data_IF_955564604998
#
_entry.id   IF_955564604998
#
_cell.length_a   1.000
_cell.length_b   1.000
_cell.length_c   1.000
_cell.angle_alpha   90.00
_cell.angle_beta   90.00
_cell.angle_gamma   90.00
#
_symmetry.space_group_name_H-M   'P 1'
#
loop_
_entity.id
_entity.type
_entity.pdbx_description
1 polymer ?
#
# COMPACT_ATOMS: atom_id res chain seq x y z
N UNK A 1 46.08 -7.81 50.04
CA UNK A 1 45.39 -7.93 48.62
C UNK A 1 46.40 -7.53 48.43
N UNK A 2 47.67 -8.02 47.83
CA UNK A 2 49.16 -7.10 46.59
C UNK A 2 48.30 -6.25 45.42
N UNK A 3 48.87 -4.87 46.06
CA UNK A 3 48.64 -4.00 44.63
C UNK A 3 48.59 -4.14 43.11
N UNK A 4 49.45 -5.40 42.98
CA UNK A 4 49.82 -5.78 41.59
C UNK A 4 48.54 -6.95 41.46
N UNK A 5 48.15 -7.36 42.44
CA UNK A 5 46.90 -8.19 41.52
C UNK A 5 45.73 -7.88 41.76
N UNK A 6 45.50 -6.46 42.33
CA UNK A 6 44.46 -5.59 42.18
C UNK A 6 44.28 -4.76 40.45
N UNK A 7 45.25 -4.34 39.80
CA UNK A 7 45.89 -3.38 38.96
C UNK A 7 44.75 -5.02 37.73
N UNK A 8 45.62 -5.72 38.05
CA UNK A 8 45.33 -7.29 36.82
C UNK A 8 43.97 -7.96 37.48
N UNK A 9 43.11 -7.73 38.07
CA UNK A 9 41.71 -7.89 38.69
C UNK A 9 41.02 -6.82 37.34
N UNK A 10 41.35 -5.24 37.92
CA UNK A 10 40.85 -4.22 37.47
C UNK A 10 41.04 -3.94 36.11
N UNK A 11 42.39 -4.03 35.13
CA UNK A 11 42.02 -4.07 33.51
C UNK A 11 41.45 -5.43 33.00
N UNK A 12 40.89 -6.91 33.74
CA UNK A 12 40.31 -7.82 33.56
C UNK A 12 38.93 -7.42 33.26
N UNK A 13 38.13 -6.39 34.29
CA UNK A 13 37.18 -6.50 34.81
C UNK A 13 36.86 -5.15 33.36
N UNK A 14 37.35 -4.54 33.52
CA UNK A 14 37.30 -2.88 32.15
C UNK A 14 37.40 -3.70 30.74
N UNK A 15 38.01 -4.94 30.50
CA UNK A 15 37.92 -5.86 29.24
C UNK A 15 36.44 -6.45 29.21
N UNK A 16 36.71 -6.94 30.13
CA UNK A 16 34.60 -7.62 30.16
C UNK A 16 33.45 -6.55 29.75
N UNK A 17 34.03 -5.62 30.74
CA UNK A 17 32.96 -4.04 30.56
C UNK A 17 32.73 -3.87 28.61
N UNK A 18 34.06 -3.63 28.38
CA UNK A 18 34.04 -3.28 27.18
C UNK A 18 33.31 -3.98 25.97
N UNK A 19 34.02 -5.14 26.32
CA UNK A 19 33.17 -6.49 25.20
C UNK A 19 31.96 -6.34 25.77
N UNK A 20 31.16 -6.21 26.65
CA UNK A 20 29.66 -6.34 26.92
C UNK A 20 28.68 -4.86 26.85
N UNK A 21 29.82 -3.91 26.55
CA UNK A 21 29.16 -2.72 25.58
C UNK A 21 29.39 -3.08 24.38
N UNK A 22 29.96 -3.34 23.65
CA UNK A 22 30.07 -4.09 21.74
C UNK A 22 29.22 -4.59 21.76
N UNK A 23 28.67 -5.88 22.59
CA UNK A 23 27.65 -6.87 22.32
C UNK A 23 26.22 -6.16 22.47
N UNK A 24 26.41 -5.24 23.49
CA UNK A 24 25.08 -4.73 23.86
C UNK A 24 24.28 -3.76 22.71
N UNK A 25 25.56 -2.58 22.17
CA UNK A 25 25.57 -1.71 21.55
C UNK A 25 25.33 -2.42 19.63
N UNK A 26 25.66 -3.69 19.80
CA UNK A 26 25.54 -4.93 18.08
C UNK A 26 23.74 -4.89 18.45
N UNK A 27 23.68 -5.84 19.13
CA UNK A 27 22.13 -6.11 20.00
C UNK A 27 21.02 -4.67 19.56
N UNK A 28 21.47 -3.70 20.04
CA UNK A 28 20.99 -2.25 19.88
C UNK A 28 21.01 -1.97 18.52
N UNK A 29 21.72 -2.07 17.70
CA UNK A 29 21.88 -1.97 16.48
C UNK A 29 20.40 -3.49 15.18
N UNK A 30 20.69 -4.28 15.37
CA UNK A 30 19.82 -5.46 15.07
C UNK A 30 18.17 -4.60 15.44
N UNK A 31 18.47 -4.64 16.80
CA UNK A 31 16.51 -4.63 17.10
C UNK A 31 16.51 -3.37 16.47
N UNK A 32 16.78 -2.13 16.36
CA UNK A 32 16.27 -1.58 15.84
C UNK A 32 16.37 -1.74 14.16
N UNK A 33 17.13 -2.26 13.24
CA UNK A 33 16.91 -2.57 11.95
C UNK A 33 15.99 -3.64 12.00
N UNK A 34 15.70 -4.64 12.78
CA UNK A 34 14.63 -5.49 12.72
C UNK A 34 13.45 -5.00 12.50
N UNK A 35 13.46 -4.19 13.37
CA UNK A 35 11.69 -3.10 13.29
C UNK A 35 11.73 -2.77 12.36
N UNK A 36 12.46 -1.60 11.45
CA UNK A 36 12.33 -1.05 10.42
C UNK A 36 12.05 -2.19 9.11
N UNK A 37 12.87 -2.54 8.72
CA UNK A 37 12.79 -4.18 7.70
C UNK A 37 11.15 -4.62 8.10
N UNK A 38 10.34 -4.87 9.16
CA UNK A 38 9.14 -5.53 9.00
C UNK A 38 8.32 -3.93 8.59
N UNK A 39 8.62 -3.02 8.87
CA UNK A 39 7.42 -2.08 8.51
C UNK A 39 7.79 -1.94 7.18
N UNK A 40 9.40 -1.66 6.58
CA UNK A 40 9.82 -1.28 4.96
C UNK A 40 8.54 -2.71 4.04
N UNK A 41 8.46 -4.07 4.93
CA UNK A 41 7.79 -4.90 4.06
C UNK A 41 6.41 -4.73 4.27
N UNK A 42 5.88 -4.14 5.27
CA UNK A 42 4.42 -4.05 5.05
C UNK A 42 4.18 -2.69 4.06
N UNK A 43 5.08 -2.12 4.22
CA UNK A 43 4.74 -1.04 3.44
C UNK A 43 4.48 -1.73 1.86
N UNK A 44 5.77 -2.24 1.58
CA UNK A 44 5.97 -2.76 -0.32
C UNK A 44 4.66 -3.26 -0.07
N UNK A 45 4.04 -4.28 0.61
CA UNK A 45 2.89 -5.54 0.30
C UNK A 45 1.38 -4.28 0.22
N UNK A 46 1.31 -3.22 1.38
CA UNK A 46 0.00 -1.98 0.75
C UNK A 46 0.45 -1.32 -0.73
N UNK A 47 1.84 -0.75 -0.85
CA UNK A 47 1.49 -0.35 -2.23
C UNK A 47 1.35 -1.10 -3.34
N UNK A 48 2.34 -2.14 -3.32
CA UNK A 48 1.66 -3.86 -4.18
C UNK A 48 0.15 -3.90 -3.96
N UNK A 49 -0.85 -4.30 -3.29
CA UNK A 49 -2.18 -3.71 -3.34
C UNK A 49 -2.92 -2.42 -3.74
N UNK A 50 -2.42 -1.58 -3.01
CA UNK A 50 -3.13 -0.47 -3.94
C UNK A 50 -2.56 -0.15 -5.50
N UNK A 51 -1.61 -0.82 -5.99
CA UNK A 51 -1.69 -0.72 -7.20
C UNK A 51 -2.04 -2.02 -7.93
N UNK A 52 -2.35 -2.80 -7.74
CA UNK A 52 -3.38 -3.85 -8.24
C UNK A 52 -4.33 -3.52 -7.99
N UNK A 53 -4.96 -2.65 -7.08
CA UNK A 53 -6.69 -2.19 -6.69
C UNK A 53 -6.65 -1.13 -7.87
N UNK A 54 -5.34 -0.31 -8.16
CA UNK A 54 -5.82 0.89 -9.26
C UNK A 54 -5.62 0.21 -10.29
N UNK A 55 -5.27 -0.89 -10.84
CA UNK A 55 -5.53 -1.53 -12.23
C UNK A 55 -6.54 -1.69 -12.49
N UNK A 56 -6.87 -2.82 -11.22
CA UNK A 56 -8.09 -2.59 -11.52
C UNK A 56 -9.46 -2.32 -12.11
N UNK A 57 -9.07 -1.08 -10.77
CA UNK A 57 -10.10 0.09 -11.57
C UNK A 57 -10.08 0.86 -12.51
N UNK A 58 -9.00 0.81 -13.50
CA UNK A 58 -8.14 1.31 -14.53
C UNK A 58 -8.57 1.05 -16.03
N UNK A 59 -8.76 -0.98 -15.21
CA UNK A 59 -9.33 -1.52 -16.29
C UNK A 59 -11.23 -1.38 -16.21
N UNK A 60 -12.03 -1.21 -15.40
CA UNK A 60 -12.82 -1.35 -15.03
C UNK A 60 -13.42 -0.07 -15.99
N UNK A 61 -12.90 0.76 -15.51
CA UNK A 61 -12.97 2.42 -16.23
C UNK A 61 -12.52 2.54 -17.64
N UNK A 62 -11.83 1.37 -18.22
CA UNK A 62 -11.78 1.28 -19.62
C UNK A 62 -12.68 0.85 -20.30
N UNK A 63 -13.31 -0.65 -19.87
CA UNK A 63 -14.53 -1.12 -20.27
C UNK A 63 -16.03 -0.17 -20.39
N UNK A 64 -15.68 0.59 -19.06
CA UNK A 64 -16.99 1.83 -18.96
C UNK A 64 -17.01 3.07 -20.21
N UNK A 65 -16.16 3.35 -20.52
CA UNK A 65 -15.58 3.91 -21.10
C UNK A 65 -15.89 3.45 -23.04
N UNK A 66 -15.30 2.49 -23.28
CA UNK A 66 -15.68 1.45 -24.00
C UNK A 66 -16.94 1.10 -24.84
N UNK A 67 -17.67 0.95 -23.45
CA UNK A 67 -19.12 0.73 -23.68
C UNK A 67 -19.80 2.15 -23.50
N UNK A 68 -19.27 2.92 -23.16
CA UNK A 68 -19.88 4.68 -23.49
C UNK A 68 -20.10 4.82 -24.79
N UNK A 69 -18.79 4.48 -25.62
CA UNK A 69 -18.75 5.22 -26.88
C UNK A 69 -19.55 4.05 -28.14
N UNK A 70 -20.43 3.17 -27.67
CA UNK A 70 -20.94 2.16 -28.02
C UNK A 70 -22.32 3.03 -28.58
N UNK A 71 -23.01 3.02 -29.59
CA UNK A 71 -24.07 3.47 -30.42
C UNK A 71 -25.24 3.46 -29.32
N UNK A 72 -25.43 1.78 -28.88
CA UNK A 72 -26.33 1.46 -27.93
C UNK A 72 -26.74 2.75 -26.47
N UNK A 73 -25.22 2.38 -26.24
CA UNK A 73 -25.14 3.17 -24.75
C UNK A 73 -25.62 4.74 -25.20
N UNK A 74 -25.10 5.64 -26.22
CA UNK A 74 -25.72 6.88 -26.57
C UNK A 74 -26.82 7.04 -26.86
N UNK A 75 -27.15 6.20 -27.87
CA UNK A 75 -28.99 6.54 -27.57
C UNK A 75 -29.46 5.80 -26.04
N UNK A 76 -29.34 4.72 -25.73
CA UNK A 76 -29.96 4.59 -24.07
C UNK A 76 -29.77 5.71 -23.44
N UNK A 77 -28.54 6.73 -23.52
CA UNK A 77 -28.41 7.71 -22.22
C UNK A 77 -29.38 8.99 -23.26
N UNK A 78 -29.34 9.50 -24.37
CA UNK A 78 -30.04 10.23 -24.36
C UNK A 78 -31.53 9.97 -24.85
N UNK A 79 -32.05 8.97 -25.06
CA UNK A 79 -33.54 8.41 -24.61
C UNK A 79 -33.95 9.29 -23.27
N UNK A 80 -33.47 8.23 -22.08
CA UNK A 80 -33.25 8.22 -20.57
C UNK A 80 -33.24 9.57 -19.65
N UNK A 81 -32.06 10.32 -20.28
CA UNK A 81 -31.58 11.80 -19.40
C UNK A 81 -31.82 12.60 -20.38
N UNK A 82 -31.99 12.65 -21.49
CA UNK A 82 -32.03 14.04 -22.56
C UNK A 82 -33.53 13.95 -23.34
N UNK A 83 -34.31 13.04 -23.07
CA UNK A 83 -35.50 12.77 -23.78
C UNK A 83 -35.29 12.98 -24.99
N UNK A 84 -34.22 12.88 -25.63
CA UNK A 84 -33.72 12.62 -27.31
C UNK A 84 -34.18 11.09 -28.48
N UNK A 85 -34.74 11.46 -29.17
CA UNK A 85 -35.35 10.67 -30.21
C UNK A 85 -34.67 10.90 -31.68
N UNK A 86 -34.58 9.72 -32.05
CA UNK A 86 -34.56 10.12 -33.52
C UNK A 86 -35.72 10.65 -34.26
N UNK A 87 -35.82 11.41 -35.04
CA UNK A 87 -37.23 12.37 -36.15
C UNK A 87 -37.80 11.25 -36.31
N UNK A 88 -37.59 9.98 -36.93
CA UNK A 88 -38.21 8.88 -37.77
C UNK A 88 -38.66 7.66 -36.16
N UNK A 89 -38.22 8.02 -35.16
CA UNK A 89 -38.78 7.19 -34.57
C UNK A 89 -40.41 7.38 -33.59
N UNK A 90 -41.27 6.28 -33.68
CA UNK A 90 -42.55 7.00 -32.76
C UNK A 90 -42.56 6.28 -31.28
N UNK A 91 -42.70 7.36 -30.47
CA UNK A 91 -42.28 6.91 -29.34
C UNK A 91 -43.89 6.88 -28.82
N UNK A 92 -43.95 5.93 -27.89
CA UNK A 92 -45.03 5.20 -27.32
C UNK A 92 -45.15 5.47 -25.43
N UNK A 93 -45.93 6.22 -25.41
CA UNK A 93 -45.94 6.74 -24.08
C UNK A 93 -47.28 5.67 -23.39
N UNK A 94 -46.93 4.74 -22.31
CA UNK A 94 -47.72 4.10 -21.47
C UNK A 94 -48.07 4.67 -19.91
N UNK A 95 -49.12 5.17 -20.19
CA UNK A 95 -49.84 5.93 -19.04
C UNK A 95 -50.18 4.98 -18.65
N UNK A 96 -49.10 4.35 -16.99
CA UNK A 96 -49.69 3.27 -16.23
C UNK A 96 -50.35 4.33 -15.11
N UNK A 97 -51.57 3.95 -14.82
CA UNK A 97 -52.58 4.70 -13.68
C UNK A 97 -52.18 4.04 -12.95
#
# INVERSE_FOLDING_TARGET
MNEKTKRVIQKRLLRILIIVCIVGFTIYLFASNAATLYELEQQKTQIAQQIEDEKVRSNQLDVQVKQMGSKFYVEYFARKYLGLYYPDETIIIVDTQ
#
